data_IF_859869324837
#
_entry.id   IF_859869324837
#
_cell.length_a   1.000
_cell.length_b   1.000
_cell.length_c   1.000
_cell.angle_alpha   90.00
_cell.angle_beta   90.00
_cell.angle_gamma   90.00
#
_symmetry.space_group_name_H-M   'P 1'
#
loop_
_entity.id
_entity.type
_entity.pdbx_description
1 polymer ?
#
# COMPACT_ATOMS: atom_id res chain seq x y z
N UNK A 1 -18.44 28.49 -60.63
CA UNK A 1 -18.67 29.74 -59.82
C UNK A 1 -19.43 28.20 -58.62
N UNK A 2 -18.98 28.19 -58.07
CA UNK A 2 -19.87 27.68 -56.16
C UNK A 2 -20.29 25.93 -56.44
N UNK A 3 -19.78 25.43 -55.54
CA UNK A 3 -19.22 25.27 -53.99
C UNK A 3 -18.68 23.79 -53.80
N UNK A 4 -17.67 23.59 -52.92
CA UNK A 4 -17.23 22.54 -52.57
C UNK A 4 -17.99 22.89 -51.20
N UNK A 5 -18.94 21.68 -50.68
CA UNK A 5 -19.44 22.02 -49.35
C UNK A 5 -18.71 20.80 -48.51
N UNK A 6 -18.16 21.38 -47.41
CA UNK A 6 -17.77 20.94 -46.08
C UNK A 6 -18.00 20.07 -45.67
N UNK A 7 -16.76 18.94 -45.46
CA UNK A 7 -17.22 18.03 -43.91
C UNK A 7 -17.64 18.85 -42.61
N UNK A 8 -18.42 18.67 -42.51
CA UNK A 8 -19.19 18.58 -41.31
C UNK A 8 -19.10 17.05 -40.75
N UNK A 9 -17.79 16.83 -40.10
CA UNK A 9 -17.99 15.94 -38.54
C UNK A 9 -19.03 16.27 -37.64
N UNK A 10 -19.68 15.32 -37.59
CA UNK A 10 -20.49 15.25 -36.44
C UNK A 10 -19.99 15.14 -35.04
N UNK A 11 -20.14 16.14 -34.40
CA UNK A 11 -19.68 16.06 -33.06
C UNK A 11 -19.93 14.38 -32.63
N UNK A 12 -18.63 14.39 -32.30
CA UNK A 12 -19.13 12.78 -31.44
C UNK A 12 -20.35 12.71 -30.03
N UNK A 13 -21.46 12.23 -30.37
CA UNK A 13 -22.10 12.13 -28.99
C UNK A 13 -21.22 11.53 -28.04
N UNK A 14 -21.98 12.17 -27.32
CA UNK A 14 -21.73 11.55 -25.93
C UNK A 14 -22.70 10.46 -25.23
N UNK A 15 -22.18 9.27 -25.65
CA UNK A 15 -23.13 8.15 -25.44
C UNK A 15 -22.76 7.91 -23.90
N UNK A 16 -24.10 8.78 -23.29
CA UNK A 16 -24.47 8.29 -22.06
C UNK A 16 -24.47 6.49 -21.73
N UNK A 17 -23.43 5.74 -21.16
CA UNK A 17 -23.66 4.82 -20.74
C UNK A 17 -25.06 4.40 -20.27
N UNK A 18 -25.44 3.56 -20.93
CA UNK A 18 -27.04 3.14 -20.26
C UNK A 18 -26.46 2.07 -19.19
N UNK A 19 -26.99 2.15 -17.97
CA UNK A 19 -26.52 1.38 -16.89
C UNK A 19 -27.29 -0.06 -16.95
N UNK A 20 -28.44 -0.04 -17.38
CA UNK A 20 -29.37 -1.02 -17.72
C UNK A 20 -28.88 -2.26 -18.15
N UNK A 21 -28.82 -1.97 -19.92
CA UNK A 21 -27.84 -2.78 -20.60
C UNK A 21 -26.65 -4.04 -20.24
N UNK A 22 -26.19 -4.35 -21.40
CA UNK A 22 -25.35 -5.42 -20.68
C UNK A 22 -24.04 -4.69 -20.86
N UNK A 23 -24.31 -3.86 -22.37
CA UNK A 23 -22.83 -3.12 -22.27
C UNK A 23 -22.63 -2.19 -21.64
N UNK A 24 -23.24 -1.15 -21.23
CA UNK A 24 -23.29 -0.22 -20.31
C UNK A 24 -22.37 -0.74 -19.06
N UNK A 25 -23.00 -1.61 -18.21
CA UNK A 25 -22.52 -2.28 -17.17
C UNK A 25 -21.19 -3.09 -17.44
N UNK A 26 -21.08 -3.34 -18.99
CA UNK A 26 -19.35 -3.66 -18.72
C UNK A 26 -18.41 -2.33 -19.05
N UNK A 27 -18.83 -1.22 -19.47
CA UNK A 27 -18.42 0.24 -19.78
C UNK A 27 -17.96 0.18 -18.31
N UNK A 28 -19.13 0.63 -17.62
CA UNK A 28 -19.27 1.20 -16.10
C UNK A 28 -18.01 -0.09 -15.17
N UNK A 29 -17.61 -1.27 -15.19
CA UNK A 29 -16.70 -2.04 -14.84
C UNK A 29 -15.40 -1.63 -15.21
N UNK A 30 -15.13 -1.40 -16.66
CA UNK A 30 -14.00 -0.86 -17.18
C UNK A 30 -13.64 0.45 -16.85
N UNK A 31 -14.59 1.33 -15.94
CA UNK A 31 -14.36 2.99 -15.88
C UNK A 31 -13.58 2.43 -14.32
N UNK A 32 -14.44 1.96 -13.48
CA UNK A 32 -13.76 1.83 -11.94
C UNK A 32 -12.77 1.10 -12.29
N UNK A 33 -12.48 -0.05 -12.98
CA UNK A 33 -10.94 -0.51 -12.90
C UNK A 33 -10.22 0.57 -13.50
N UNK A 34 -10.79 1.46 -13.97
CA UNK A 34 -9.13 2.21 -14.18
C UNK A 34 -9.33 3.48 -13.61
N UNK A 35 -9.88 4.04 -12.41
CA UNK A 35 -10.41 4.28 -11.50
C UNK A 35 -9.38 3.41 -10.16
N UNK A 36 -9.07 2.50 -10.09
CA UNK A 36 -8.59 1.75 -9.23
C UNK A 36 -6.79 2.12 -9.16
N UNK A 37 -6.27 2.39 -10.47
CA UNK A 37 -5.25 2.54 -10.79
C UNK A 37 -4.44 3.61 -10.14
N UNK A 38 -5.91 4.88 -9.80
CA UNK A 38 -5.11 6.25 -9.65
C UNK A 38 -6.57 7.07 -7.98
N UNK A 39 -6.60 5.84 -7.48
CA UNK A 39 -7.63 5.79 -6.46
C UNK A 39 -7.68 7.53 -4.94
N UNK A 40 -6.80 8.22 -5.76
CA UNK A 40 -6.78 9.50 -4.88
C UNK A 40 -6.59 10.38 -6.10
N UNK A 41 -6.64 10.31 -7.42
CA UNK A 41 -5.70 10.95 -8.38
C UNK A 41 -4.48 10.67 -9.09
N UNK A 42 -4.17 11.49 -9.98
CA UNK A 42 -2.28 11.36 -10.40
C UNK A 42 -2.18 12.19 -9.55
N UNK A 43 -2.00 13.26 -9.97
CA UNK A 43 -1.73 14.36 -8.85
C UNK A 43 -0.69 13.74 -7.32
N UNK A 44 -1.44 12.93 -6.76
CA UNK A 44 -0.88 12.02 -5.54
C UNK A 44 0.42 10.92 -6.14
N UNK A 45 0.27 10.27 -7.18
CA UNK A 45 1.22 9.31 -8.05
C UNK A 45 2.21 10.55 -8.50
N UNK A 46 1.88 11.22 -8.67
CA UNK A 46 3.57 12.59 -9.22
C UNK A 46 3.97 12.71 -8.19
N UNK A 47 3.43 13.16 -7.21
CA UNK A 47 4.06 13.46 -6.02
C UNK A 47 5.13 12.22 -5.20
N UNK A 48 4.34 10.87 -5.41
CA UNK A 48 5.47 9.96 -5.34
C UNK A 48 6.56 10.01 -6.11
N UNK A 49 6.30 9.54 -7.12
CA UNK A 49 7.67 9.76 -7.75
C UNK A 49 8.43 10.95 -8.05
N UNK A 50 8.10 12.29 -7.58
CA UNK A 50 8.94 13.12 -7.33
C UNK A 50 9.95 13.14 -5.86
N UNK A 51 9.44 12.28 -5.66
CA UNK A 51 10.10 11.42 -4.05
C UNK A 51 11.43 10.50 -4.36
N UNK A 52 11.16 10.04 -5.83
CA UNK A 52 12.12 9.14 -6.48
C UNK A 52 11.80 7.32 -5.87
N UNK A 53 10.14 7.33 -5.12
CA UNK A 53 9.77 6.23 -4.77
C UNK A 53 8.51 5.74 -5.76
N UNK A 54 8.04 4.65 -5.92
CA UNK A 54 7.37 3.42 -6.50
C UNK A 54 5.99 3.66 -5.91
N UNK A 55 4.90 3.46 -6.71
CA UNK A 55 3.62 3.10 -6.22
C UNK A 55 3.69 2.31 -5.75
N UNK A 56 2.36 2.14 -4.80
CA UNK A 56 2.02 0.37 -4.06
C UNK A 56 2.20 -0.90 -5.35
N UNK A 57 1.33 -0.26 -6.50
CA UNK A 57 0.64 -1.12 -7.68
C UNK A 57 2.39 -1.21 -8.67
N UNK A 58 3.08 -0.16 -8.45
CA UNK A 58 4.40 -0.59 -9.36
C UNK A 58 5.65 -1.68 -8.89
N UNK A 59 5.12 -1.42 -7.33
CA UNK A 59 6.29 -2.17 -6.91
C UNK A 59 5.50 -3.54 -6.73
N UNK A 60 4.78 -3.69 -6.81
CA UNK A 60 3.93 -5.11 -7.25
C UNK A 60 4.56 -5.78 -8.82
N UNK A 61 4.34 -4.65 -9.49
CA UNK A 61 4.77 -5.31 -10.78
C UNK A 61 6.24 -5.07 -10.88
N UNK A 62 7.19 -3.94 -10.39
CA UNK A 62 8.52 -4.32 -10.50
C UNK A 62 9.23 -5.88 -10.06
N UNK A 63 8.38 -6.51 -8.77
CA UNK A 63 8.84 -7.93 -8.39
C UNK A 63 8.05 -9.08 -9.31
N UNK A 64 6.86 -8.62 -9.60
CA UNK A 64 6.68 -10.53 -9.91
C UNK A 64 6.88 -10.22 -11.50
N UNK A 65 6.67 -10.92 -12.37
CA UNK A 65 6.29 -11.84 -13.32
C UNK A 65 5.22 -10.89 -14.62
N UNK A 66 6.06 -9.99 -15.67
CA UNK A 66 5.12 -9.95 -16.45
C UNK A 66 3.73 -10.28 -16.61
N UNK A 67 2.66 -9.41 -16.83
CA UNK A 67 1.08 -10.60 -16.51
C UNK A 67 0.87 -11.34 -15.81
N UNK A 68 1.52 -11.68 -14.51
CA UNK A 68 1.01 -12.51 -13.80
C UNK A 68 0.70 -12.27 -12.85
N UNK A 69 0.12 -10.69 -12.92
CA UNK A 69 -0.46 -10.65 -11.49
C UNK A 69 -1.81 -10.33 -11.56
N UNK A 70 -2.74 -11.24 -10.64
CA UNK A 70 -4.29 -11.03 -10.46
C UNK A 70 -4.48 -10.23 -9.11
N UNK A 71 -5.02 -8.73 -9.53
CA UNK A 71 -5.90 -7.95 -8.61
C UNK A 71 -6.66 -9.17 -7.84
N UNK A 72 -6.64 -8.47 -6.42
CA UNK A 72 -8.13 -9.41 -5.39
C UNK A 72 -8.85 -7.97 -5.04
N UNK A 73 -10.42 -7.52 -5.02
CA UNK A 73 -10.97 -6.84 -4.30
C UNK A 73 -10.36 -5.45 -4.57
N UNK A 74 -9.92 -5.14 -6.01
CA UNK A 74 -9.53 -4.27 -6.28
C UNK A 74 -10.51 -3.19 -6.31
N UNK A 75 -12.06 -3.12 -6.87
CA UNK A 75 -13.15 -2.45 -6.08
C UNK A 75 -13.36 -2.24 -4.84
N UNK A 76 -12.95 -3.04 -4.07
CA UNK A 76 -13.22 -2.33 -2.41
C UNK A 76 -13.16 -1.17 -1.81
N UNK A 77 -13.81 -0.82 -1.00
CA UNK A 77 -14.13 0.38 0.09
C UNK A 77 -14.35 0.50 1.02
N UNK A 78 -13.86 1.02 2.14
CA UNK A 78 -14.48 1.15 3.72
C UNK A 78 -15.41 1.09 3.59
N UNK A 79 -16.33 1.02 4.81
CA UNK A 79 -17.65 0.77 5.28
C UNK A 79 -17.64 1.94 5.85
N UNK A 80 -17.01 2.33 7.19
CA UNK A 80 -16.90 3.69 7.81
C UNK A 80 -17.99 4.96 7.88
N UNK A 81 -18.30 5.10 8.62
CA UNK A 81 -18.83 6.33 9.05
C UNK A 81 -18.42 7.25 9.58
N UNK A 82 -17.39 7.05 10.24
CA UNK A 82 -17.12 8.03 11.55
C UNK A 82 -16.34 8.96 11.12
N UNK A 83 -16.04 10.26 11.75
CA UNK A 83 -15.61 11.56 11.65
C UNK A 83 -15.36 11.61 9.84
N UNK A 84 -16.61 11.62 9.13
CA UNK A 84 -16.80 12.43 8.05
C UNK A 84 -16.03 11.70 6.60
N UNK A 85 -15.63 10.40 7.19
CA UNK A 85 -14.59 9.17 6.55
C UNK A 85 -15.45 8.92 5.18
N UNK A 86 -16.86 8.71 5.16
CA UNK A 86 -17.79 8.51 4.13
C UNK A 86 -17.61 9.46 2.84
N UNK A 87 -17.25 10.57 3.45
CA UNK A 87 -16.88 11.55 2.22
C UNK A 87 -15.71 11.09 1.18
N UNK A 88 -14.77 10.01 1.45
CA UNK A 88 -13.59 9.83 0.50
C UNK A 88 -13.25 8.47 0.52
N UNK A 89 -14.07 7.55 -0.31
CA UNK A 89 -13.50 6.30 -0.03
C UNK A 89 -13.52 5.43 -1.80
N UNK A 90 -12.05 5.95 -1.29
CA UNK A 90 -11.39 5.37 -2.42
C UNK A 90 -11.13 4.26 -2.51
N UNK A 91 -11.03 3.50 -3.97
CA UNK A 91 -11.12 1.90 -4.40
C UNK A 91 -9.73 1.26 -4.00
N UNK A 92 -9.49 0.26 -3.41
CA UNK A 92 -8.71 -0.73 -2.99
C UNK A 92 -8.62 -0.65 -1.36
N UNK A 93 -9.32 0.51 -0.76
CA UNK A 93 -8.91 0.98 0.83
C UNK A 93 -7.75 0.98 0.96
N UNK A 94 -6.57 1.33 0.35
CA UNK A 94 -5.32 1.61 0.82
C UNK A 94 -4.07 0.55 0.39
N UNK A 95 -4.85 -0.58 0.26
CA UNK A 95 -3.92 -1.88 -0.06
C UNK A 95 -4.13 -2.22 -1.30
N UNK A 96 -3.59 -2.67 -1.98
CA UNK A 96 -2.99 -3.62 -3.65
C UNK A 96 -3.15 -4.68 -3.30
N UNK A 97 -3.78 -5.67 -3.55
CA UNK A 97 -3.77 -7.51 -2.86
C UNK A 97 -3.73 -8.53 -4.03
N UNK A 98 -3.09 -9.56 -4.00
CA UNK A 98 -3.29 -10.43 -4.91
C UNK A 98 -2.13 -11.42 -5.08
N UNK A 99 -2.53 -12.22 -6.38
CA UNK A 99 -0.88 -13.34 -6.54
C UNK A 99 -0.92 -13.13 -7.90
N UNK A 100 0.35 -13.71 -7.97
CA UNK A 100 1.49 -14.17 -9.59
C UNK A 100 2.52 -14.69 -9.08
N UNK A 101 3.42 -14.83 -10.33
CA UNK A 101 4.53 -15.44 -10.20
C UNK A 101 5.75 -15.01 -10.04
N UNK A 102 6.88 -15.21 -9.11
CA UNK A 102 8.21 -14.89 -9.56
C UNK A 102 9.12 -16.07 -9.86
N UNK A 103 9.85 -15.82 -11.19
CA UNK A 103 10.59 -16.78 -11.58
C UNK A 103 9.67 -18.45 -12.19
N UNK A 104 8.48 -17.88 -12.44
CA UNK A 104 7.42 -18.98 -12.98
C UNK A 104 6.59 -19.60 -11.53
N UNK A 105 6.96 -19.45 -10.38
CA UNK A 105 6.84 -19.80 -8.86
C UNK A 105 5.32 -19.16 -8.71
N UNK A 106 4.20 -19.56 -8.00
CA UNK A 106 3.52 -19.00 -7.63
C UNK A 106 3.45 -18.24 -6.63
N UNK A 107 3.06 -16.92 -5.95
CA UNK A 107 3.57 -16.10 -4.95
C UNK A 107 2.04 -15.65 -4.56
N UNK A 108 1.70 -15.37 -3.36
CA UNK A 108 1.01 -14.62 -2.65
C UNK A 108 1.33 -13.35 -2.36
N UNK A 109 0.52 -11.81 -2.76
CA UNK A 109 1.45 -10.31 -2.49
C UNK A 109 0.46 -9.55 -2.13
N UNK A 110 0.70 -8.37 -0.79
CA UNK A 110 0.10 -7.40 -0.48
C UNK A 110 1.20 -6.66 -0.82
N UNK A 111 0.64 -5.20 -1.24
CA UNK A 111 1.12 -3.44 -1.23
C UNK A 111 0.35 -2.98 -0.23
N UNK A 112 1.28 -1.76 0.07
CA UNK A 112 0.60 -0.53 0.81
C UNK A 112 0.84 0.40 0.57
N UNK A 113 -0.83 1.39 0.48
CA UNK A 113 -0.30 2.50 -0.62
C UNK A 113 -0.50 3.70 0.65
N UNK A 114 0.43 3.96 0.84
CA UNK A 114 0.75 5.57 1.44
C UNK A 114 0.05 6.75 0.93
N UNK A 115 -0.11 6.87 -0.12
CA UNK A 115 -0.64 8.06 -0.66
C UNK A 115 -2.59 7.95 -0.15
N UNK A 116 -2.93 6.93 0.21
CA UNK A 116 -4.22 6.42 0.51
C UNK A 116 -4.07 6.52 2.15
N UNK A 117 -4.84 7.92 2.75
CA UNK A 117 -4.53 7.61 4.42
C UNK A 117 -3.46 7.78 5.07
N UNK A 118 -2.95 7.74 4.11
CA UNK A 118 -1.21 7.67 4.89
C UNK A 118 -0.80 6.03 5.00
N UNK A 119 -1.37 5.15 4.42
CA UNK A 119 -0.96 3.99 4.49
C UNK A 119 -1.97 2.68 5.77
N UNK A 120 -2.86 3.89 6.00
CA UNK A 120 -3.46 3.51 7.59
C UNK A 120 -4.02 2.06 7.46
N UNK A 121 -4.12 1.17 8.20
CA UNK A 121 -4.61 -0.30 8.30
C UNK A 121 -6.40 0.36 8.67
N UNK A 122 -7.71 -0.02 7.77
CA UNK A 122 -9.09 0.56 8.17
C UNK A 122 -9.26 -1.22 8.51
N UNK A 123 -10.69 -1.43 8.52
CA UNK A 123 -11.52 -2.32 8.61
C UNK A 123 -11.18 -3.33 6.58
N UNK A 124 -11.61 -2.76 5.47
CA UNK A 124 -11.57 -3.41 4.53
C UNK A 124 -10.16 -3.60 4.43
N UNK A 125 -9.39 -2.56 4.68
CA UNK A 125 -8.09 -2.89 4.01
C UNK A 125 -7.68 -4.05 4.51
N UNK A 126 -7.72 -3.79 6.42
CA UNK A 126 -7.28 -5.44 7.12
C UNK A 126 -7.73 -6.91 6.66
N UNK A 127 -9.18 -6.91 5.94
CA UNK A 127 -9.58 -7.48 5.29
C UNK A 127 -9.06 -8.49 3.88
N UNK A 128 -8.54 -7.64 3.07
CA UNK A 128 -7.86 -7.83 2.35
C UNK A 128 -6.48 -8.30 2.35
N UNK A 129 -5.91 -7.96 3.66
CA UNK A 129 -4.87 -8.12 3.83
C UNK A 129 -5.13 -9.98 4.58
N UNK A 130 -5.92 -10.67 4.99
CA UNK A 130 -6.54 -11.60 5.80
C UNK A 130 -6.88 -12.31 5.24
N UNK A 131 -7.24 -11.52 3.70
CA UNK A 131 -7.80 -12.95 2.56
C UNK A 131 -6.98 -13.21 1.70
N UNK A 132 -5.62 -12.43 1.58
CA UNK A 132 -3.98 -13.04 1.09
C UNK A 132 -3.62 -13.95 1.62
N UNK A 133 -3.41 -13.46 3.24
CA UNK A 133 -2.81 -14.44 3.70
C UNK A 133 -2.96 -16.16 3.68
N UNK A 134 -4.68 -16.06 4.46
CA UNK A 134 -5.52 -17.39 4.25
C UNK A 134 -5.09 -17.96 2.68
N UNK A 135 -5.30 -17.39 1.80
CA UNK A 135 -4.95 -17.85 0.44
C UNK A 135 -3.45 -18.77 0.18
N UNK A 136 -2.69 -17.60 0.49
CA UNK A 136 -1.12 -18.74 0.67
C UNK A 136 -0.98 -19.71 1.61
N UNK A 137 -1.79 -19.65 2.99
CA UNK A 137 -2.30 -20.90 3.48
C UNK A 137 -2.50 -21.92 3.26
N UNK A 138 -3.74 -21.83 2.79
CA UNK A 138 -4.40 -22.73 1.61
C UNK A 138 -3.86 -23.29 0.61
N UNK A 139 -2.79 -22.44 -0.12
CA UNK A 139 -2.31 -22.79 -1.44
C UNK A 139 -0.84 -23.04 -1.51
N UNK A 140 -0.33 -22.96 -0.07
CA UNK A 140 1.06 -23.59 0.21
C UNK A 140 1.93 -22.61 -0.11
N UNK A 141 1.39 -21.57 -0.77
CA UNK A 141 2.90 -20.47 -1.46
C UNK A 141 3.24 -19.72 -0.82
N UNK A 142 4.33 -18.65 -0.77
CA UNK A 142 4.85 -17.77 -0.43
C UNK A 142 4.38 -16.40 -0.46
N UNK A 143 4.53 -16.01 0.83
CA UNK A 143 3.63 -14.69 0.96
C UNK A 143 4.34 -13.73 1.15
N UNK A 144 4.16 -12.16 0.55
CA UNK A 144 5.12 -10.92 0.03
C UNK A 144 4.56 -9.91 0.69
N UNK A 145 4.78 -8.98 2.01
CA UNK A 145 4.17 -8.09 2.58
C UNK A 145 5.06 -7.20 2.16
N UNK A 146 4.72 -6.33 1.14
CA UNK A 146 5.29 -5.27 1.22
C UNK A 146 4.29 -3.64 1.80
N UNK A 147 5.36 -3.16 2.84
CA UNK A 147 4.78 -2.75 4.03
C UNK A 147 5.44 -0.93 3.80
N UNK A 148 4.18 -0.24 3.92
CA UNK A 148 4.55 1.33 3.81
C UNK A 148 3.48 1.92 3.85
N UNK A 149 3.24 1.86 5.38
CA UNK A 149 1.95 2.92 6.23
C UNK A 149 2.28 3.12 7.14
N UNK A 150 1.37 4.00 7.84
CA UNK A 150 1.62 5.08 9.45
C UNK A 150 0.82 4.50 10.09
N UNK A 151 0.23 3.30 10.03
CA UNK A 151 -0.21 2.29 11.52
C UNK A 151 -1.72 2.21 11.38
N UNK A 152 -2.80 2.18 12.40
CA UNK A 152 -3.74 2.16 12.24
C UNK A 152 -4.65 3.57 11.76
N UNK A 153 -5.94 3.29 11.52
CA UNK A 153 -6.90 4.16 10.66
C UNK A 153 -7.36 4.77 12.15
N UNK A 154 -7.07 5.63 13.07
CA UNK A 154 -8.13 5.99 13.99
C UNK A 154 -9.13 6.50 14.08
N UNK A 155 -9.60 7.02 13.17
CA UNK A 155 -11.19 6.94 13.04
C UNK A 155 -12.29 6.20 12.87
N UNK A 156 -11.16 4.64 12.67
CA UNK A 156 -12.39 3.66 12.44
C UNK A 156 -12.24 2.78 13.65
N UNK A 157 -11.52 3.37 14.48
CA UNK A 157 -11.25 3.20 16.03
C UNK A 157 -10.72 1.82 16.02
N UNK A 158 -11.38 0.81 17.53
CA UNK A 158 -10.95 -0.35 17.98
C UNK A 158 -10.90 -1.80 16.67
N UNK A 159 -11.86 -1.49 15.67
CA UNK A 159 -11.90 -2.81 14.18
C UNK A 159 -10.30 -2.86 13.56
N UNK A 160 -9.72 -1.28 13.61
CA UNK A 160 -8.60 -1.44 13.18
C UNK A 160 -7.57 -2.63 13.80
N UNK A 161 -7.94 -2.44 15.29
CA UNK A 161 -7.04 -3.15 16.09
C UNK A 161 -7.42 -4.37 15.98
N UNK A 162 -8.10 -5.00 16.04
CA UNK A 162 -9.03 -6.09 15.39
C UNK A 162 -8.38 -6.90 14.65
N UNK A 163 -8.27 -6.58 13.61
CA UNK A 163 -7.89 -6.44 12.27
C UNK A 163 -6.42 -6.61 12.38
N UNK A 164 -5.23 -6.07 13.24
CA UNK A 164 -4.42 -6.15 13.31
C UNK A 164 -3.91 -7.01 14.31
N UNK A 165 -4.99 -7.79 14.94
CA UNK A 165 -4.48 -9.12 15.50
C UNK A 165 -5.06 -10.19 14.92
N UNK A 166 -5.81 -10.12 13.83
CA UNK A 166 -6.19 -11.13 12.99
C UNK A 166 -4.86 -11.50 11.99
N UNK A 167 -4.21 -10.54 11.33
CA UNK A 167 -3.01 -10.49 10.47
C UNK A 167 -1.86 -11.34 11.50
N UNK A 168 -1.56 -10.52 12.62
CA UNK A 168 -1.00 -11.18 13.55
C UNK A 168 -0.85 -13.05 13.94
N UNK A 169 -2.43 -13.28 14.42
CA UNK A 169 -2.77 -14.97 14.49
C UNK A 169 -2.45 -15.35 12.67
N UNK A 170 -2.63 -14.94 12.20
CA UNK A 170 -2.22 -15.38 10.41
C UNK A 170 -0.90 -15.54 10.42
N UNK A 171 0.48 -14.77 11.11
CA UNK A 171 1.55 -14.68 10.77
C UNK A 171 2.03 -16.30 11.44
N UNK A 172 1.60 -15.98 13.05
CA UNK A 172 2.15 -17.21 13.59
C UNK A 172 1.33 -18.27 13.09
N UNK A 173 0.51 -18.58 12.31
CA UNK A 173 -0.05 -19.96 11.67
C UNK A 173 0.46 -20.19 10.64
N UNK A 174 0.91 -19.00 10.20
CA UNK A 174 1.51 -19.44 9.01
C UNK A 174 3.38 -19.80 9.29
N UNK A 175 3.77 -19.35 10.17
CA UNK A 175 5.02 -19.53 10.77
C UNK A 175 5.16 -21.30 10.94
N UNK A 176 6.76 -21.93 10.11
CA UNK A 176 7.11 -22.29 9.44
C UNK A 176 6.06 -23.12 8.12
N UNK A 177 5.13 -22.59 7.86
CA UNK A 177 3.86 -23.71 7.12
C UNK A 177 4.46 -22.72 5.88
N UNK A 178 4.49 -21.55 5.45
CA UNK A 178 4.79 -20.89 4.04
C UNK A 178 5.71 -19.76 4.57
N UNK A 179 6.47 -19.77 3.19
CA UNK A 179 7.82 -18.78 3.20
C UNK A 179 6.89 -17.14 3.60
N UNK A 180 7.05 -16.60 4.43
CA UNK A 180 6.78 -14.96 5.05
C UNK A 180 7.90 -14.24 4.66
N UNK A 181 7.28 -13.27 3.50
CA UNK A 181 8.60 -12.12 3.07
C UNK A 181 8.32 -10.67 3.24
N UNK A 182 8.60 -9.50 4.39
CA UNK A 182 8.51 -8.60 4.61
C UNK A 182 9.78 -7.51 3.94
N UNK A 183 9.22 -6.88 3.24
CA UNK A 183 9.99 -5.43 2.64
C UNK A 183 9.27 -4.07 3.06
N UNK A 184 10.26 -3.15 3.96
CA UNK A 184 9.91 -2.32 4.22
C UNK A 184 10.21 -1.18 3.41
N UNK A 185 8.98 -0.63 2.85
CA UNK A 185 9.90 0.45 2.08
C UNK A 185 9.33 1.84 2.65
N UNK A 186 8.50 2.14 3.39
CA UNK A 186 8.17 3.21 3.94
C UNK A 186 8.54 3.76 5.70
N UNK A 187 8.14 4.87 6.03
CA UNK A 187 8.52 5.20 7.70
C UNK A 187 7.98 4.11 8.50
N UNK A 188 8.60 3.22 9.09
CA UNK A 188 7.52 2.35 9.79
C UNK A 188 7.16 2.94 11.75
N UNK A 189 5.77 3.00 11.75
CA UNK A 189 5.16 3.67 12.68
C UNK A 189 5.29 2.65 14.02
N UNK A 190 5.32 2.44 14.84
CA UNK A 190 5.98 1.46 16.13
C UNK A 190 5.13 0.19 16.40
N UNK A 191 3.68 0.45 16.20
CA UNK A 191 2.68 -0.88 16.42
C UNK A 191 3.08 -2.40 14.91
N UNK A 192 3.97 -1.92 13.92
CA UNK A 192 4.07 -2.67 12.83
C UNK A 192 5.39 -3.38 13.07
N UNK A 193 6.08 -2.67 13.41
CA UNK A 193 7.69 -3.94 14.40
C UNK A 193 7.95 -4.96 14.65
N UNK A 194 6.28 -5.54 15.15
CA UNK A 194 6.00 -6.75 15.86
C UNK A 194 5.86 -7.55 14.82
N UNK A 195 5.39 -7.60 13.36
CA UNK A 195 5.26 -8.26 12.26
C UNK A 195 6.48 -8.35 11.52
N UNK A 196 7.53 -7.84 11.91
CA UNK A 196 9.46 -8.37 11.41
C UNK A 196 9.89 -7.72 12.51
N UNK A 197 10.47 -9.34 13.18
CA UNK A 197 11.11 -9.37 14.28
C UNK A 197 12.55 -8.94 14.23
N UNK A 198 12.80 -8.98 13.02
CA UNK A 198 14.45 -9.10 12.96
C UNK A 198 14.73 -7.62 12.00
N UNK A 199 15.63 -6.27 12.65
CA UNK A 199 16.36 -5.23 12.68
C UNK A 199 18.02 -5.80 11.66
N UNK A 200 17.96 -5.38 10.71
CA UNK A 200 19.31 -5.07 10.20
C UNK A 200 18.98 -3.17 9.19
N UNK A 201 19.64 -2.27 9.79
CA UNK A 201 19.44 -1.07 9.52
C UNK A 201 20.53 -0.94 8.47
N UNK A 202 19.80 -0.74 7.45
CA UNK A 202 20.54 0.00 6.07
C UNK A 202 20.52 1.33 6.51
N UNK A 203 22.52 1.66 6.37
CA UNK A 203 23.35 2.72 6.85
C UNK A 203 22.33 3.55 5.59
N UNK A 204 22.06 5.04 5.98
CA UNK A 204 22.48 6.04 4.71
C UNK A 204 20.83 6.66 4.68
N UNK A 205 21.08 8.27 5.14
CA UNK A 205 20.23 9.56 5.08
C UNK A 205 19.61 9.47 5.92
N UNK A 206 19.08 11.10 6.48
CA UNK A 206 19.21 11.56 7.44
C UNK A 206 18.65 11.30 8.47
N UNK A 207 18.85 12.44 9.81
CA UNK A 207 18.15 12.28 10.78
C UNK A 207 16.62 11.89 10.74
N UNK A 208 16.09 10.89 10.84
CA UNK A 208 14.35 11.36 11.50
C UNK A 208 14.09 12.67 11.85
N UNK A 209 13.42 13.53 11.94
CA UNK A 209 12.68 15.00 13.20
C UNK A 209 12.00 13.23 13.84
N UNK A 210 12.76 13.11 15.24
CA UNK A 210 12.46 12.95 16.25
C UNK A 210 10.87 13.24 16.10
N UNK A 211 9.75 12.04 16.46
CA UNK A 211 8.56 13.12 16.82
C UNK A 211 8.39 13.99 17.68
N UNK A 212 7.65 14.65 17.03
CA UNK A 212 7.94 16.19 17.84
C UNK A 212 6.23 15.86 19.14
N UNK A 213 7.17 15.14 20.03
CA UNK A 213 6.63 15.52 20.80
C UNK A 213 6.99 17.36 21.78
N UNK A 214 6.00 17.86 21.01
CA UNK A 214 5.41 19.09 22.41
C UNK A 214 5.77 18.46 23.41
N UNK A 215 6.78 19.46 23.81
CA UNK A 215 7.03 18.85 25.23
C UNK A 215 5.90 19.17 26.26
N UNK A 216 4.98 18.16 26.48
CA UNK A 216 3.87 18.10 27.48
C UNK A 216 4.93 17.62 28.94
N UNK A 217 4.58 18.86 29.55
CA UNK A 217 5.10 17.78 31.57
C UNK A 217 4.46 16.87 31.51
N UNK A 218 5.60 15.82 31.81
CA UNK A 218 5.00 14.30 32.59
C UNK A 218 4.22 15.03 33.88
N UNK A 219 3.39 14.18 34.22
CA UNK A 219 2.37 14.64 35.51
C UNK A 219 3.57 14.65 36.53
N UNK A 220 4.23 14.96 36.53
CA UNK A 220 5.05 14.68 37.99
C UNK A 220 6.47 16.39 37.53
N UNK A 221 6.31 16.75 36.62
CA UNK A 221 7.09 18.04 35.88
C UNK A 221 8.27 18.29 36.01
N UNK A 222 9.05 17.16 36.19
CA UNK A 222 10.78 16.96 35.39
C UNK A 222 11.01 17.05 34.14
N UNK A 223 12.05 17.48 33.70
CA UNK A 223 12.54 17.81 32.42
C UNK A 223 13.67 16.89 32.11
N UNK A 224 13.80 16.08 31.00
CA UNK A 224 14.71 15.26 30.18
C UNK A 224 15.89 15.69 29.57
N UNK A 225 17.12 16.10 29.64
CA UNK A 225 18.01 16.58 28.86
C UNK A 225 18.81 15.70 28.04
N UNK A 226 19.57 16.10 26.87
CA UNK A 226 20.27 15.55 25.68
C UNK A 226 21.62 15.10 25.88
N UNK A 227 21.89 13.75 25.19
CA UNK A 227 23.24 13.34 25.27
C UNK A 227 23.56 13.25 23.25
N UNK A 228 24.79 13.98 22.65
CA UNK A 228 25.01 13.70 21.46
C UNK A 228 26.37 12.42 21.40
N UNK A 229 26.36 11.85 20.23
CA UNK A 229 27.05 10.66 20.22
C UNK A 229 27.09 10.97 18.26
N UNK A 230 28.61 11.75 17.59
CA UNK A 230 28.78 11.93 16.54
C UNK A 230 29.67 11.07 15.82
N UNK A 231 30.00 10.04 14.83
CA UNK A 231 30.67 9.49 13.84
C UNK A 231 31.30 9.72 12.65
N UNK A 232 32.42 10.04 12.26
CA UNK A 232 32.51 10.49 10.78
C UNK A 232 32.26 9.62 9.74
N UNK A 233 32.03 10.02 8.46
CA UNK A 233 32.31 9.65 6.78
C UNK A 233 33.35 9.34 6.36
N UNK A 234 33.73 8.30 5.64
CA UNK A 234 34.95 8.22 4.04
C UNK A 234 33.79 8.11 3.11
N UNK A 235 34.21 8.51 2.25
CA UNK A 235 33.25 7.96 0.62
C UNK A 235 34.30 7.25 -0.11
N UNK A 236 33.36 6.52 -0.97
CA UNK A 236 34.07 5.56 -2.19
C UNK A 236 32.86 5.95 -3.20
N UNK A 237 33.08 5.60 -4.65
CA UNK A 237 32.06 6.50 -5.62
C UNK A 237 31.64 4.67 -6.37
N UNK A 238 30.12 5.00 -6.88
CA UNK A 238 30.20 4.14 -7.88
C UNK A 238 28.33 3.33 -6.97
N UNK A 239 27.63 4.36 -7.91
CA UNK A 239 25.82 4.23 -7.73
C UNK A 239 25.45 2.61 -8.38
N UNK A 240 24.90 1.82 -7.47
CA UNK A 240 23.18 0.84 -7.30
C UNK A 240 23.42 0.75 -6.27
N UNK A 241 22.34 1.29 -5.12
CA UNK A 241 21.78 0.47 -4.55
C UNK A 241 20.83 -1.05 -4.70
N UNK A 242 21.38 -1.74 -4.67
CA UNK A 242 20.45 -2.81 -4.78
C UNK A 242 20.29 -3.63 -2.95
N UNK A 243 19.77 -2.88 -2.44
CA UNK A 243 19.61 -3.32 -0.89
C UNK A 243 18.47 -3.56 -0.60
N UNK A 244 17.68 -4.90 -0.38
CA UNK A 244 16.50 -5.63 -0.52
C UNK A 244 16.59 -5.77 1.09
N UNK A 245 16.11 -5.48 1.86
CA UNK A 245 16.13 -5.66 3.60
C UNK A 245 14.85 -6.47 3.46
N UNK A 246 15.68 -8.02 3.44
CA UNK A 246 15.20 -9.63 3.37
C UNK A 246 14.78 -9.57 4.74
N UNK A 247 13.39 -9.41 5.36
CA UNK A 247 13.01 -10.22 6.93
C UNK A 247 12.07 -11.48 6.82
N UNK A 248 13.39 -12.34 6.92
CA UNK A 248 12.73 -13.82 6.95
C UNK A 248 12.23 -14.19 8.44
N UNK A 249 11.08 -14.53 8.30
CA UNK A 249 10.50 -15.26 9.45
C UNK A 249 10.85 -16.44 9.44
N UNK A 250 12.06 -17.24 10.69
CA UNK A 250 12.30 -18.53 10.67
C UNK A 250 11.05 -19.39 11.25
#
# INVERSE_FOLDING_TARGET
MTSVTDHHAEPAAEHTVDIHTTAGKLAELRKRLEETLHPVGVEAVDKVHAKGKLTARERIYALLDEGSFVELDALARHRSSNFGLDAKRPLGDGVVTGYGTIDGRDVCIFSQDATVFGGSLGEVYGEKIVKVQNLAIKTGRPLIGINDGAGARIQEGVVSLGLYSRIFYNNIMASGAIPQISLIMGAPPGARVLSCPDRFRGDGRPDQPDVHHRPGRDQDGHRRGRHDGGARRRPHPHGQVRHLALCRLR
#
